data_IF_179768644490
#
_entry.id   IF_179768644490
#
_cell.length_a   1.000
_cell.length_b   1.000
_cell.length_c   1.000
_cell.angle_alpha   90.00
_cell.angle_beta   90.00
_cell.angle_gamma   90.00
#
_symmetry.space_group_name_H-M   'P 1'
#
loop_
_entity.id
_entity.type
_entity.pdbx_description
1 polymer ?
#
# COMPACT_ATOMS: atom_id res chain seq x y z
N UNK A 1 13.15 8.40 11.45
CA UNK A 1 12.94 6.94 11.35
C UNK A 1 11.33 6.98 11.52
N UNK A 2 10.77 5.73 11.04
CA UNK A 2 9.77 5.43 11.32
C UNK A 2 9.37 4.75 12.65
N UNK A 3 8.18 5.48 13.24
CA UNK A 3 8.30 5.38 14.96
C UNK A 3 7.44 4.44 15.21
N UNK A 4 6.80 3.80 14.48
CA UNK A 4 5.81 2.56 15.00
C UNK A 4 5.42 1.81 13.51
N UNK A 5 6.17 0.00 13.12
CA UNK A 5 5.80 -0.42 12.46
C UNK A 5 4.89 -1.55 12.38
N UNK A 6 3.52 -1.82 12.22
CA UNK A 6 3.10 -3.30 12.91
C UNK A 6 2.54 -4.23 11.25
N UNK A 7 2.98 -5.16 11.12
CA UNK A 7 2.82 -6.18 10.11
C UNK A 7 2.42 -7.60 11.03
N UNK A 8 0.90 -7.69 10.88
CA UNK A 8 0.69 -9.03 10.97
C UNK A 8 -0.26 -9.87 9.89
N UNK A 9 -0.43 -11.10 10.13
CA UNK A 9 -1.51 -11.55 9.19
C UNK A 9 -1.85 -13.07 9.95
N UNK A 10 -3.06 -13.64 9.83
CA UNK A 10 -3.66 -14.86 9.86
C UNK A 10 -3.76 -15.05 8.78
N UNK A 11 -3.65 -16.53 8.63
CA UNK A 11 -4.30 -17.81 7.69
C UNK A 11 -4.57 -18.91 8.33
N UNK A 12 -6.30 -19.37 7.69
CA UNK A 12 -6.77 -20.36 8.13
C UNK A 12 -7.35 -21.19 7.17
N UNK A 13 -6.77 -22.60 7.59
CA UNK A 13 -7.23 -23.24 6.40
C UNK A 13 -8.02 -24.36 6.58
N UNK A 14 -9.24 -24.60 5.99
CA UNK A 14 -10.74 -25.58 6.41
C UNK A 14 -11.05 -26.17 5.17
N UNK A 15 -10.58 -27.73 5.21
CA UNK A 15 -11.33 -28.74 4.35
C UNK A 15 -10.55 -27.94 3.28
N UNK A 16 -11.84 -27.74 1.75
CA UNK A 16 -11.33 -27.04 0.52
C UNK A 16 -10.96 -25.58 0.61
N UNK A 17 -11.16 -24.64 1.88
CA UNK A 17 -11.31 -23.35 1.75
C UNK A 17 -9.77 -23.01 2.41
N UNK A 18 -9.16 -21.68 1.99
CA UNK A 18 -8.26 -21.17 2.55
C UNK A 18 -8.85 -19.74 2.67
N UNK A 19 -8.42 -19.01 3.87
CA UNK A 19 -8.52 -17.71 4.30
C UNK A 19 -7.36 -16.97 5.02
N UNK A 20 -6.98 -15.52 4.26
CA UNK A 20 -5.30 -15.22 4.76
C UNK A 20 -6.32 -13.59 5.35
N UNK A 21 -5.73 -13.09 6.48
CA UNK A 21 -6.04 -11.82 6.62
C UNK A 21 -5.51 -11.39 7.23
N UNK A 22 -4.50 -9.94 6.33
CA UNK A 22 -2.86 -9.39 6.49
C UNK A 22 -3.32 -8.17 6.94
N UNK A 23 -2.90 -7.47 7.65
CA UNK A 23 -3.23 -5.86 8.31
C UNK A 23 -1.45 -5.56 8.33
N UNK A 24 -1.36 -4.67 7.71
CA UNK A 24 -0.06 -3.53 7.63
C UNK A 24 -0.60 -2.12 8.63
N UNK A 25 0.19 -1.71 9.55
CA UNK A 25 -0.28 -0.59 10.20
C UNK A 25 1.39 0.44 10.21
N UNK A 26 1.64 1.52 9.26
CA UNK A 26 2.82 2.27 9.24
C UNK A 26 2.32 3.48 10.56
N UNK A 27 3.30 3.83 11.39
CA UNK A 27 3.14 5.06 12.02
C UNK A 27 3.31 6.29 11.17
N UNK A 28 3.27 7.27 12.23
CA UNK A 28 3.71 8.52 11.47
C UNK A 28 5.70 8.24 11.33
N UNK A 29 5.97 8.85 10.38
CA UNK A 29 7.34 9.35 10.38
C UNK A 29 7.97 10.70 9.81
N UNK A 30 9.35 10.83 10.27
CA UNK A 30 9.85 12.18 10.05
C UNK A 30 9.90 12.43 8.47
N UNK A 31 9.19 13.20 7.80
CA UNK A 31 9.89 13.11 6.33
C UNK A 31 11.10 14.24 5.58
N UNK A 32 11.16 14.79 7.41
CA UNK A 32 12.50 15.88 6.76
C UNK A 32 13.57 15.06 8.11
N UNK A 33 14.60 15.56 7.84
CA UNK A 33 15.73 15.28 8.73
C UNK A 33 15.55 16.07 10.07
N UNK A 34 14.98 17.38 9.81
CA UNK A 34 14.45 18.20 10.89
C UNK A 34 13.62 17.26 11.70
N UNK A 35 12.56 16.51 11.26
CA UNK A 35 11.34 15.99 11.91
C UNK A 35 10.06 17.21 11.88
N UNK A 36 10.27 18.25 11.07
CA UNK A 36 9.39 19.21 10.90
C UNK A 36 8.24 18.41 10.12
N UNK A 37 8.12 18.16 9.26
CA UNK A 37 6.92 17.70 8.12
C UNK A 37 7.02 15.84 8.78
N UNK A 38 5.91 15.25 8.99
CA UNK A 38 5.71 13.90 9.11
C UNK A 38 4.89 13.73 8.27
N UNK A 39 4.62 12.40 7.99
CA UNK A 39 3.60 12.15 7.08
C UNK A 39 2.59 11.45 7.98
N UNK A 40 1.51 11.24 7.74
CA UNK A 40 0.23 10.54 7.82
C UNK A 40 0.32 9.29 8.51
N UNK A 41 -0.31 8.23 9.11
CA UNK A 41 -0.76 6.99 9.58
C UNK A 41 -0.95 6.57 8.52
N UNK A 42 -0.70 5.27 7.94
CA UNK A 42 -1.49 4.64 7.30
C UNK A 42 -1.70 3.20 7.83
N UNK A 43 -3.27 2.75 7.51
CA UNK A 43 -3.29 0.90 8.37
C UNK A 43 -4.05 0.60 6.81
N UNK A 44 -3.69 -0.62 6.42
CA UNK A 44 -3.75 -1.30 5.29
C UNK A 44 -4.34 -2.74 5.71
N UNK A 45 -5.35 -3.38 5.31
CA UNK A 45 -6.31 -4.37 5.73
C UNK A 45 -6.37 -5.13 4.25
N UNK A 46 -5.85 -6.07 4.00
CA UNK A 46 -6.35 -7.20 3.11
C UNK A 46 -6.89 -8.69 3.39
N UNK A 47 -7.64 -9.19 2.27
CA UNK A 47 -8.25 -10.36 2.80
C UNK A 47 -7.94 -11.23 1.57
N UNK A 48 -7.85 -12.09 1.66
CA UNK A 48 -7.72 -13.31 0.50
C UNK A 48 -8.63 -14.32 0.50
N UNK A 49 -9.38 -15.01 -0.07
CA UNK A 49 -9.53 -16.55 0.09
C UNK A 49 -9.37 -17.21 -1.03
N UNK A 50 -9.54 -18.38 -0.85
CA UNK A 50 -9.39 -19.33 -2.05
C UNK A 50 -9.85 -20.67 -1.84
N UNK A 51 -10.50 -21.47 -2.72
CA UNK A 51 -11.79 -22.54 -2.92
C UNK A 51 -11.26 -23.14 -3.85
N UNK A 52 -11.12 -24.53 -3.34
CA UNK A 52 -10.27 -25.66 -4.21
C UNK A 52 -12.14 -26.67 -4.79
N UNK A 53 -12.11 -25.90 -5.65
CA UNK A 53 -13.49 -26.69 -6.46
C UNK A 53 -13.22 -28.04 -6.25
N UNK A 54 -12.33 -28.64 -7.11
CA UNK A 54 -12.12 -29.73 -7.77
C UNK A 54 -10.30 -29.91 -7.53
N UNK A 55 -9.58 -31.57 -7.75
CA UNK A 55 -8.23 -31.40 -7.42
C UNK A 55 -7.43 -30.61 -9.01
N UNK A 56 -8.61 -30.78 -9.35
CA UNK A 56 -7.54 -29.43 -11.43
C UNK A 56 -8.41 -27.68 -11.37
N UNK A 57 -9.24 -27.64 -9.82
CA UNK A 57 -9.73 -26.29 -10.41
C UNK A 57 -9.47 -25.46 -8.93
N UNK A 58 -9.01 -24.33 -8.79
CA UNK A 58 -8.95 -23.25 -7.47
C UNK A 58 -9.45 -22.27 -8.09
N UNK A 59 -10.62 -21.41 -7.41
CA UNK A 59 -10.28 -20.04 -7.17
C UNK A 59 -10.18 -19.63 -6.45
N UNK A 60 -9.91 -18.05 -6.59
CA UNK A 60 -9.52 -17.65 -5.64
C UNK A 60 -9.75 -15.83 -5.77
N UNK A 61 -10.16 -15.61 -4.55
CA UNK A 61 -10.28 -13.93 -4.38
C UNK A 61 -9.79 -13.45 -3.44
N UNK A 62 -8.53 -11.93 -3.20
CA UNK A 62 -8.11 -10.72 -3.13
C UNK A 62 -9.06 -9.77 -2.75
N UNK A 63 -8.88 -9.37 -2.00
CA UNK A 63 -9.66 -7.90 -1.84
C UNK A 63 -8.65 -6.82 -0.99
N UNK A 64 -7.83 -6.10 -1.85
CA UNK A 64 -6.72 -4.90 -1.24
C UNK A 64 -7.81 -3.96 -0.49
N UNK A 65 -6.95 -3.20 0.40
CA UNK A 65 -8.07 -1.92 1.02
C UNK A 65 -9.16 -2.14 1.50
N UNK A 66 -9.22 -3.21 2.53
CA UNK A 66 -10.86 -3.30 2.57
C UNK A 66 -11.15 -1.90 3.27
N UNK A 67 -10.58 -1.56 4.61
CA UNK A 67 -10.97 -0.50 4.86
C UNK A 67 -11.27 1.22 4.54
N UNK A 68 -10.76 0.61 3.31
CA UNK A 68 -10.82 1.94 2.07
C UNK A 68 -10.54 3.33 2.81
N UNK A 69 -9.52 2.83 3.47
CA UNK A 69 -8.61 3.95 4.11
C UNK A 69 -7.80 4.62 2.77
N UNK A 70 -8.15 6.32 3.04
CA UNK A 70 -7.12 7.20 1.73
C UNK A 70 -6.17 6.98 2.30
N UNK A 71 -4.75 6.91 2.38
CA UNK A 71 -3.41 6.85 2.77
C UNK A 71 -2.54 7.60 1.72
N UNK A 72 -1.63 7.49 1.54
CA UNK A 72 -0.16 7.94 1.20
C UNK A 72 0.84 6.56 1.63
N UNK A 73 1.07 5.84 0.16
CA UNK A 73 1.56 4.40 0.41
C UNK A 73 2.97 5.12 0.28
N UNK A 74 3.70 6.17 -0.21
CA UNK A 74 5.13 6.47 -0.04
C UNK A 74 4.47 8.36 -0.04
N UNK A 75 5.37 9.10 0.82
CA UNK A 75 5.37 10.54 1.22
C UNK A 75 6.68 11.02 0.76
N UNK A 76 7.14 11.54 0.12
CA UNK A 76 8.86 12.61 0.22
C UNK A 76 8.83 13.74 0.42
N UNK A 77 9.28 14.05 0.65
CA UNK A 77 9.63 15.94 0.99
C UNK A 77 11.14 16.28 0.74
N UNK A 78 11.46 16.26 -0.53
CA UNK A 78 12.76 17.47 -1.06
C UNK A 78 12.35 18.70 -2.07
N UNK A 79 13.37 18.83 -2.02
CA UNK A 79 13.41 20.23 -3.08
C UNK A 79 13.39 19.10 -4.47
N UNK A 80 12.42 19.81 -5.62
CA UNK A 80 12.23 19.46 -7.40
C UNK A 80 12.22 20.24 -7.62
N UNK A 81 11.99 20.20 -9.06
CA UNK A 81 12.07 20.99 -10.10
C UNK A 81 11.26 20.09 -11.13
N UNK A 82 9.88 21.01 -11.50
CA UNK A 82 9.32 20.05 -12.33
C UNK A 82 9.51 20.54 -14.36
N UNK A 83 10.14 19.44 -15.40
CA UNK A 83 10.56 19.93 -16.34
C UNK A 83 10.11 21.82 -16.81
N UNK A 84 8.87 22.05 -16.65
CA UNK A 84 8.49 23.48 -16.88
C UNK A 84 9.30 24.56 -15.83
N UNK A 85 10.17 24.17 -14.63
CA UNK A 85 10.40 25.10 -13.65
C UNK A 85 11.71 25.22 -14.26
N UNK A 86 12.55 24.38 -14.63
CA UNK A 86 13.82 23.80 -15.57
C UNK A 86 13.84 24.59 -16.40
N UNK A 87 12.77 24.40 -17.60
CA UNK A 87 12.77 24.98 -18.28
C UNK A 87 12.71 26.97 -18.68
N UNK A 88 12.07 27.21 -17.62
CA UNK A 88 11.85 28.94 -17.31
C UNK A 88 12.81 29.45 -16.80
N UNK A 89 13.73 28.81 -16.02
CA UNK A 89 14.91 29.12 -14.84
C UNK A 89 14.81 29.41 -13.87
N UNK A 90 13.26 29.13 -13.18
CA UNK A 90 12.79 29.79 -12.05
C UNK A 90 13.15 28.63 -10.91
N UNK A 91 13.87 27.49 -11.08
CA UNK A 91 14.42 26.26 -10.50
C UNK A 91 15.25 26.60 -9.34
N UNK A 92 15.99 27.81 -9.11
CA UNK A 92 16.88 27.84 -8.07
C UNK A 92 17.16 27.09 -6.81
N UNK A 93 17.57 25.73 -7.22
CA UNK A 93 17.80 25.34 -5.99
C UNK A 93 16.83 23.92 -5.65
N UNK A 94 15.59 23.87 -6.03
CA UNK A 94 14.50 22.84 -6.04
C UNK A 94 13.55 23.26 -5.05
N UNK A 95 12.36 23.71 -5.96
CA UNK A 95 10.76 23.90 -5.08
C UNK A 95 10.78 22.57 -3.98
N UNK A 96 10.98 23.16 -2.53
CA UNK A 96 10.25 21.65 -1.61
C UNK A 96 9.24 21.33 -1.60
N UNK A 97 8.34 20.66 -2.54
CA UNK A 97 7.33 19.93 -2.13
C UNK A 97 7.42 18.48 -2.03
N UNK A 98 5.92 18.59 -1.46
CA UNK A 98 5.71 16.47 -1.27
C UNK A 98 5.06 15.89 -1.96
N UNK A 99 6.35 14.76 -2.65
CA UNK A 99 5.66 13.95 -3.59
C UNK A 99 5.41 13.08 -2.44
N UNK A 100 3.73 12.77 -3.15
CA UNK A 100 2.78 11.52 -2.30
C UNK A 100 2.50 10.53 -3.79
N UNK A 101 2.90 8.90 -3.01
CA UNK A 101 2.24 8.11 -3.90
C UNK A 101 0.71 7.52 -3.21
N UNK A 102 -0.22 8.12 -3.87
CA UNK A 102 -1.38 7.72 -3.36
C UNK A 102 -1.45 5.73 -3.29
N UNK A 103 -2.18 5.59 -1.56
CA UNK A 103 -2.48 4.51 -1.69
C UNK A 103 -3.41 3.96 -2.75
N UNK A 104 -3.53 2.35 -2.99
CA UNK A 104 -4.30 1.85 -3.82
C UNK A 104 -6.02 1.83 -3.35
N UNK A 105 -6.58 2.33 -3.83
CA UNK A 105 -8.09 2.06 -3.35
C UNK A 105 -8.33 0.71 -3.51
N UNK A 106 -9.76 0.47 -2.70
CA UNK A 106 -10.18 -0.56 -2.76
C UNK A 106 -10.18 -1.29 -4.31
N UNK A 107 -9.32 -2.73 -3.73
CA UNK A 107 -9.58 -3.24 -5.48
C UNK A 107 -9.78 -5.03 -4.91
N UNK A 108 -10.37 -5.25 -5.71
CA UNK A 108 -11.05 -6.90 -5.65
C UNK A 108 -10.11 -7.28 -6.78
N UNK A 109 -9.61 -8.90 -6.92
CA UNK A 109 -8.93 -9.19 -7.72
C UNK A 109 -9.53 -10.85 -7.85
N UNK A 110 -9.83 -11.50 -8.94
CA UNK A 110 -10.49 -12.99 -8.76
C UNK A 110 -9.80 -13.45 -9.51
N UNK A 111 -9.64 -14.58 -9.59
CA UNK A 111 -7.86 -15.95 -9.65
C UNK A 111 -8.80 -17.08 -10.26
N UNK A 112 -8.79 -17.99 -11.33
CA UNK A 112 -8.57 -19.18 -11.59
C UNK A 112 -7.56 -20.11 -11.82
N UNK A 113 -7.13 -20.94 -10.82
CA UNK A 113 -6.00 -21.86 -11.20
C UNK A 113 -6.30 -23.36 -11.78
N UNK A 114 -6.21 -23.40 -12.85
CA UNK A 114 -6.29 -25.09 -13.55
C UNK A 114 -4.79 -25.81 -13.13
N UNK A 115 -5.20 -27.07 -12.55
CA UNK A 115 -4.19 -28.06 -13.01
C UNK A 115 -4.41 -29.10 -13.46
N UNK A 116 -3.70 -29.97 -14.35
CA UNK A 116 -4.05 -30.93 -15.48
C UNK A 116 -2.91 -31.76 -15.21
#
# INVERSE_FOLDING_TARGET
AVERVLATGVTCTGGPWTASLWLRYLGPRALDTLNTVRSRSSTLLNFGTSYVVNKHLTLGLNVFNIAGKKGNDIEYYYASCSSGEVARGSCNGGVNDRHVHPMEPRSARVSAKWTF
#
